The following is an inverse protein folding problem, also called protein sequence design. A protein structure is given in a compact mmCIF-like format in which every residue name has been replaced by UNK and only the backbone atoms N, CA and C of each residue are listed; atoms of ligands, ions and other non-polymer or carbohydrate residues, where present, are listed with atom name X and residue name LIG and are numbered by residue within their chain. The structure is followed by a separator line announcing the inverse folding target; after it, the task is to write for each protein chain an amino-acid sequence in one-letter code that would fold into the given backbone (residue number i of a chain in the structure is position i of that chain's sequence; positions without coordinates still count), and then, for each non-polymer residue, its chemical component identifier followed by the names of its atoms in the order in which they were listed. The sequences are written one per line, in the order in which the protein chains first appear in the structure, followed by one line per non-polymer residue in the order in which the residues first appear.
data_IF_127651618909
#
_entry.id   IF_127651618909
#
_cell.length_a   1.000
_cell.length_b   1.000
_cell.length_c   1.000
_cell.angle_alpha   90.00
_cell.angle_beta   90.00
_cell.angle_gamma   90.00
#
_symmetry.space_group_name_H-M   'P 1'
#
loop_
_entity.id
_entity.type
_entity.pdbx_description
1 polymer ?
#
# COMPACT_ATOMS: atom_id res chain seq x y z
N UNK A 1 2.58 3.44 8.85
CA UNK A 1 1.41 3.99 7.52
C UNK A 1 1.53 5.58 7.70
N UNK A 2 2.05 5.66 6.41
CA UNK A 2 2.09 7.40 6.24
C UNK A 2 1.42 7.39 4.90
N UNK A 3 0.25 8.48 4.78
CA UNK A 3 -0.83 8.49 3.96
C UNK A 3 -1.10 9.91 3.88
N UNK A 4 -1.85 10.22 2.46
CA UNK A 4 -2.89 11.53 2.44
C UNK A 4 -3.93 11.15 1.70
N UNK A 5 -5.19 11.04 1.95
CA UNK A 5 -6.40 10.23 1.97
C UNK A 5 -6.59 10.45 0.05
N UNK A 6 -7.29 9.14 -0.62
CA UNK A 6 -7.75 9.51 -1.92
C UNK A 6 -8.21 8.34 -1.89
N UNK A 7 -9.85 8.44 -2.81
CA UNK A 7 -10.64 7.20 -3.16
C UNK A 7 -9.99 6.72 -4.32
N UNK A 8 -9.88 5.00 -4.49
CA UNK A 8 -11.11 4.91 -3.56
C UNK A 8 -9.89 4.05 -2.50
N UNK A 9 -8.83 4.17 -2.74
CA UNK A 9 -7.44 3.89 -1.35
C UNK A 9 -8.04 4.00 0.44
N UNK A 10 -9.02 5.15 0.67
CA UNK A 10 -9.21 5.52 1.42
C UNK A 10 -9.88 4.50 2.52
N UNK A 11 -10.28 3.78 2.22
CA UNK A 11 -11.14 2.45 3.01
C UNK A 11 -9.73 1.95 4.11
N UNK A 12 -8.89 1.37 3.04
CA UNK A 12 -7.87 0.48 3.79
C UNK A 12 -6.73 1.60 4.56
N UNK A 13 -6.90 2.89 4.44
CA UNK A 13 -5.73 3.84 5.11
C UNK A 13 -6.99 3.77 6.72
N UNK A 14 -7.84 4.52 6.73
CA UNK A 14 -9.59 4.18 7.71
C UNK A 14 -9.34 3.85 8.22
N UNK A 15 -9.09 1.59 7.64
CA UNK A 15 -9.30 0.78 8.75
C UNK A 15 -7.56 0.87 9.37
N UNK A 16 -6.53 1.21 9.11
CA UNK A 16 -5.09 1.42 9.59
C UNK A 16 -5.21 1.80 10.79
N UNK A 17 -5.49 3.43 10.26
CA UNK A 17 -5.65 4.72 11.70
C UNK A 17 -6.56 3.94 12.45
N UNK A 18 -7.89 3.50 12.01
CA UNK A 18 -8.15 2.48 13.77
C UNK A 18 -7.45 1.99 14.47
N UNK A 19 -6.86 1.17 13.86
CA UNK A 19 -5.80 -0.26 15.02
C UNK A 19 -4.65 0.89 14.84
N UNK A 20 -4.26 2.17 14.57
CA UNK A 20 -3.75 2.88 14.91
C UNK A 20 -3.87 3.61 16.43
N UNK A 21 -5.38 3.97 16.17
CA UNK A 21 -6.00 4.85 17.20
C UNK A 21 -6.47 4.12 18.59
N UNK A 22 -7.25 2.54 18.24
CA UNK A 22 -7.63 2.57 19.17
C UNK A 22 -6.89 0.82 19.54
N UNK A 23 -5.84 0.63 18.89
CA UNK A 23 -4.23 0.13 19.66
C UNK A 23 -5.91 -2.03 18.90
N UNK A 24 -6.38 -1.90 18.59
CA UNK A 24 -7.29 -3.05 18.75
C UNK A 24 -7.37 -3.40 16.83
N UNK A 25 -7.81 -4.41 16.30
CA UNK A 25 -8.19 -4.66 14.97
C UNK A 25 -9.32 -5.30 15.02
N UNK A 26 -10.18 -5.27 13.71
CA UNK A 26 -11.14 -5.96 13.39
C UNK A 26 -12.31 -6.81 14.56
N UNK A 27 -10.77 -8.02 14.95
CA UNK A 27 -11.78 -8.65 16.00
C UNK A 27 -11.92 -8.58 17.36
N UNK A 28 -11.09 -7.04 17.63
CA UNK A 28 -10.93 -6.60 19.12
C UNK A 28 -9.74 -6.65 19.89
N UNK A 29 -8.81 -7.80 18.89
CA UNK A 29 -7.90 -8.65 19.29
C UNK A 29 -6.81 -6.97 19.38
N UNK A 30 -5.22 -6.92 19.90
CA UNK A 30 -4.49 -5.61 19.91
C UNK A 30 -3.86 -6.17 18.75
N UNK A 31 -3.95 -4.46 18.18
CA UNK A 31 -3.14 -4.39 16.29
C UNK A 31 -1.83 -4.46 16.31
N UNK A 32 -1.23 -5.45 15.98
CA UNK A 32 0.14 -6.17 16.18
C UNK A 32 0.57 -5.97 14.32
N UNK A 33 1.60 -5.56 14.00
CA UNK A 33 2.46 -6.09 12.84
C UNK A 33 2.89 -7.62 13.27
N UNK A 34 3.03 -8.77 12.31
CA UNK A 34 3.58 -9.94 12.73
C UNK A 34 4.63 -10.04 13.41
N UNK A 35 5.79 -8.73 13.43
CA UNK A 35 6.60 -8.76 14.47
C UNK A 35 6.39 -8.25 15.94
N UNK A 36 5.12 -8.11 16.28
CA UNK A 36 4.13 -7.90 17.10
C UNK A 36 4.27 -6.14 18.13
N UNK A 37 5.08 -5.69 17.00
CA UNK A 37 5.04 -4.08 16.62
C UNK A 37 3.71 -3.40 16.79
N UNK A 38 3.61 -2.37 17.44
CA UNK A 38 1.89 -1.44 17.55
C UNK A 38 2.11 -0.49 15.92
N UNK A 39 1.02 -0.85 15.40
CA UNK A 39 0.84 -0.13 14.20
C UNK A 39 0.67 1.51 14.64
N UNK A 40 1.23 2.03 14.04
CA UNK A 40 1.21 3.50 13.74
C UNK A 40 0.81 4.05 11.89
N UNK A 41 -0.32 5.36 12.08
CA UNK A 41 -0.62 5.68 11.11
C UNK A 41 -0.10 7.52 11.00
N UNK A 42 0.10 8.05 9.79
CA UNK A 42 0.63 9.49 10.34
C UNK A 42 -0.38 10.23 8.34
N UNK A 43 -0.92 10.80 8.75
CA UNK A 43 -1.26 11.64 8.18
C UNK A 43 -0.75 12.69 7.52
N UNK A 44 -0.59 13.03 6.27
CA UNK A 44 0.35 14.12 5.67
C UNK A 44 -0.61 15.11 4.95
N UNK A 45 0.10 15.90 4.75
CA UNK A 45 -0.81 17.54 3.82
C UNK A 45 -0.67 16.95 2.20
N UNK A 46 -0.05 15.98 1.84
CA UNK A 46 0.25 15.81 0.25
C UNK A 46 0.71 14.02 0.04
N UNK A 47 0.33 13.75 -1.26
CA UNK A 47 0.99 12.36 -1.59
C UNK A 47 2.25 12.52 -1.69
N UNK A 48 3.20 13.63 -1.83
CA UNK A 48 4.31 13.96 -2.00
C UNK A 48 4.51 13.50 -0.69
N UNK A 49 4.24 14.33 0.37
CA UNK A 49 4.78 14.21 1.50
C UNK A 49 4.07 12.75 2.39
N UNK A 50 3.74 12.43 2.33
CA UNK A 50 2.90 10.91 2.39
C UNK A 50 4.58 9.99 1.62
N UNK A 51 4.83 9.92 0.72
CA UNK A 51 6.20 9.29 0.02
C UNK A 51 7.52 9.62 0.57
N UNK A 52 7.40 11.20 0.88
CA UNK A 52 8.65 11.40 1.97
C UNK A 52 8.53 10.57 3.33
N UNK A 53 7.50 10.69 4.07
CA UNK A 53 7.23 9.98 5.29
C UNK A 53 7.72 8.49 5.16
N UNK A 54 7.68 7.95 4.53
CA UNK A 54 7.54 6.19 4.20
C UNK A 54 9.02 6.53 3.84
N UNK A 55 9.88 7.32 2.71
CA UNK A 55 11.31 7.03 2.52
C UNK A 55 11.77 7.29 3.91
N UNK A 56 11.72 8.50 4.17
CA UNK A 56 12.43 8.69 5.61
C UNK A 56 12.26 7.22 6.76
N UNK A 57 11.20 7.19 7.09
CA UNK A 57 10.81 5.75 7.84
C UNK A 57 11.30 4.26 7.31
N UNK A 58 11.50 4.42 5.94
CA UNK A 58 12.25 2.62 5.61
C UNK A 58 13.94 3.10 5.28
N UNK A 59 14.20 4.34 5.30
CA UNK A 59 16.02 4.69 5.75
C UNK A 59 15.96 4.63 6.75
N UNK A 60 15.24 5.03 8.00
CA UNK A 60 15.37 4.39 9.55
C UNK A 60 15.06 2.89 10.04
N UNK A 61 15.05 2.05 8.83
CA UNK A 61 14.55 0.72 9.03
C UNK A 61 13.41 0.35 9.96
N UNK A 62 12.30 1.25 9.87
CA UNK A 62 11.05 0.68 10.04
C UNK A 62 10.36 0.54 8.81
N UNK A 63 9.07 -0.97 8.90
CA UNK A 63 8.19 -1.38 8.05
C UNK A 63 7.43 -0.19 7.60
N UNK A 64 7.20 0.41 6.55
CA UNK A 64 6.54 1.56 6.21
C UNK A 64 5.72 0.91 4.77
N UNK A 65 4.38 1.33 5.05
CA UNK A 65 3.57 1.21 3.94
C UNK A 65 2.45 2.50 3.45
N UNK A 66 1.90 3.18 2.24
CA UNK A 66 0.86 3.53 2.17
C UNK A 66 0.33 3.46 0.82
N UNK A 67 -1.00 3.96 1.02
CA UNK A 67 -2.01 3.65 0.17
C UNK A 67 -2.89 4.71 -1.15
N UNK A 68 -2.71 4.68 -1.73
CA UNK A 68 -2.79 5.74 -3.10
C UNK A 68 -3.45 5.53 -4.07
N UNK A 69 -3.78 6.11 -5.59
CA UNK A 69 -4.23 6.30 -6.36
C UNK A 69 -3.98 7.34 -7.60
N UNK A 70 -4.62 7.01 -8.86
CA UNK A 70 -4.42 8.07 -9.82
C UNK A 70 -2.88 9.30 -9.37
N UNK A 71 -3.41 10.66 -9.73
CA UNK A 71 -2.56 11.48 -9.13
C UNK A 71 -2.07 11.58 -7.91
N UNK A 72 -2.71 10.69 -7.15
CA UNK A 72 -1.97 11.03 -5.68
C UNK A 72 -0.43 10.02 -5.93
N UNK A 73 -0.69 8.85 -6.79
CA UNK A 73 0.56 7.90 -7.48
C UNK A 73 1.70 8.76 -7.54
N UNK A 74 0.86 9.70 -9.28
CA UNK A 74 2.10 10.58 -9.39
C UNK A 74 2.53 11.22 -8.94
N UNK A 75 2.47 11.80 -8.00
CA UNK A 75 2.79 12.97 -6.98
C UNK A 75 4.17 12.34 -5.97
N UNK A 76 3.38 10.73 -5.61
CA UNK A 76 5.13 10.03 -5.01
C UNK A 76 6.09 9.75 -6.46
N UNK A 77 5.98 9.64 -7.28
CA UNK A 77 7.00 9.32 -8.46
C UNK A 77 9.07 9.59 -8.01
N UNK A 78 9.03 10.70 -7.47
CA UNK A 78 10.19 11.26 -7.48
C UNK A 78 11.00 10.59 -6.13
N UNK A 79 10.13 10.35 -5.20
CA UNK A 79 10.62 9.39 -3.97
C UNK A 79 10.63 7.91 -4.42
N UNK A 80 9.74 7.33 -5.29
CA UNK A 80 9.68 5.96 -5.93
C UNK A 80 11.24 5.81 -6.09
N UNK A 81 11.70 6.51 -7.13
CA UNK A 81 13.06 6.36 -7.80
C UNK A 81 14.39 6.46 -6.68
N UNK A 82 13.47 7.49 -5.40
CA UNK A 82 15.17 7.28 -4.57
C UNK A 82 15.28 5.67 -3.49
N UNK A 83 13.49 5.53 -3.41
CA UNK A 83 13.52 4.44 -2.62
C UNK A 83 13.56 3.19 -3.63
N UNK A 84 13.89 2.94 -4.80
CA UNK A 84 13.63 2.22 -5.88
C UNK A 84 16.06 1.99 -5.58
N UNK A 85 16.10 2.79 -5.52
CA UNK A 85 17.75 3.27 -6.18
C UNK A 85 18.56 2.77 -4.51
N UNK A 86 18.11 2.89 -3.46
CA UNK A 86 18.02 2.78 -2.18
C UNK A 86 17.98 1.10 -1.91
N UNK A 87 17.20 -0.03 -2.12
CA UNK A 87 16.49 -0.86 -1.91
C UNK A 87 15.90 -0.93 -0.55
N UNK A 88 14.94 0.02 -0.70
CA UNK A 88 14.05 -0.03 0.43
C UNK A 88 13.20 -0.56 0.25
N UNK A 89 12.57 -1.76 1.33
CA UNK A 89 11.30 -2.73 1.45
C UNK A 89 9.93 -2.45 1.33
N UNK A 90 9.78 -0.97 0.44
CA UNK A 90 8.30 -0.11 0.88
C UNK A 90 7.50 -0.88 0.02
N UNK A 91 6.17 -0.84 0.53
CA UNK A 91 4.88 -1.44 -0.69
C UNK A 91 4.27 -0.04 -0.64
N UNK A 92 3.92 0.06 -1.89
CA UNK A 92 2.85 1.36 -2.01
C UNK A 92 1.33 0.19 -2.46
N UNK A 93 0.46 0.51 -1.97
CA UNK A 93 -0.97 -0.34 -2.35
C UNK A 93 -1.74 1.00 -3.32
N UNK A 94 -2.25 0.11 -4.31
CA UNK A 94 -2.83 1.56 -5.35
C UNK A 94 -4.15 0.95 -5.32
N UNK A 95 -5.22 1.42 -5.42
CA UNK A 95 -6.37 1.33 -6.11
C UNK A 95 -6.39 1.80 -7.46
N UNK A 96 -5.65 1.34 -8.15
CA UNK A 96 -5.75 1.92 -9.72
C UNK A 96 -6.79 3.19 -10.21
N UNK A 97 -6.51 3.92 -10.58
CA UNK A 97 -7.72 5.17 -11.21
C UNK A 97 -6.85 5.79 -11.98
N UNK A 98 -7.78 5.76 -13.22
CA UNK A 98 -7.39 6.78 -14.33
C UNK A 98 -6.80 8.10 -13.91
N UNK A 99 -6.07 8.61 -14.94
CA UNK A 99 -5.69 9.74 -14.56
C UNK A 99 -6.55 11.09 -15.70
N UNK A 100 -6.11 12.08 -14.07
CA UNK A 100 -7.20 13.09 -15.37
C UNK A 100 -6.52 14.14 -16.26
N UNK A 101 -6.90 13.96 -17.32
CA UNK A 101 -6.66 14.85 -18.65
C UNK A 101 -7.36 16.01 -18.67
N UNK A 102 -9.07 15.83 -18.49
CA UNK A 102 -9.71 16.98 -18.74
C UNK A 102 -10.70 17.45 -17.54
N UNK A 103 -10.89 16.54 -16.92
CA UNK A 103 -11.71 16.63 -15.89
C UNK A 103 -11.30 15.37 -14.46
N UNK A 104 -12.11 15.55 -13.67
CA UNK A 104 -12.15 13.75 -12.87
C UNK A 104 -12.32 13.04 -12.98
N UNK A 105 -11.95 11.99 -13.50
CA UNK A 105 -12.24 10.63 -13.36
C UNK A 105 -12.35 9.58 -12.72
N UNK A 106 -13.26 8.56 -12.64
CA UNK A 106 -13.15 7.76 -11.29
C UNK A 106 -13.43 6.23 -11.95
N UNK A 107 -13.26 6.02 -13.14
CA UNK A 107 -13.27 5.00 -13.80
C UNK A 107 -12.16 4.22 -13.48
N UNK A 108 -12.04 3.12 -13.28
CA UNK A 108 -10.81 1.99 -13.37
C UNK A 108 -10.09 1.78 -14.41
N UNK A 109 -8.74 2.30 -14.77
CA UNK A 109 -7.66 2.22 -15.54
C UNK A 109 -6.07 2.41 -14.82
N UNK A 110 -5.14 1.70 -15.64
CA UNK A 110 -4.07 1.49 -15.25
C UNK A 110 -3.08 2.83 -15.50
N UNK A 111 -3.50 4.04 -16.19
CA UNK A 111 -2.53 4.89 -16.08
C UNK A 111 -1.57 5.66 -15.60
N UNK A 112 -2.43 5.94 -13.91
CA UNK A 112 -1.37 6.05 -12.89
C UNK A 112 -0.26 4.97 -12.62
N UNK A 113 -0.46 3.74 -12.78
CA UNK A 113 0.57 2.42 -12.34
C UNK A 113 1.23 2.76 -13.54
N UNK A 114 0.88 2.36 -14.89
CA UNK A 114 1.68 2.94 -16.12
C UNK A 114 2.66 3.87 -16.17
N UNK A 115 2.63 5.25 -15.54
CA UNK A 115 3.28 5.83 -14.97
C UNK A 115 4.29 6.10 -14.47
N UNK A 116 4.36 4.81 -13.34
CA UNK A 116 5.56 4.73 -12.77
C UNK A 116 6.81 3.10 -13.31
N UNK A 117 5.59 2.79 -14.13
CA UNK A 117 6.56 1.13 -14.23
C UNK A 117 8.27 1.54 -14.77
N UNK A 118 9.06 2.62 -14.77
CA UNK A 118 10.11 3.20 -14.55
C UNK A 118 10.86 3.71 -13.60
N UNK A 119 10.09 3.48 -12.60
CA UNK A 119 10.98 4.03 -10.83
C UNK A 119 11.91 3.03 -10.34
N UNK A 120 11.78 1.83 -11.07
CA UNK A 120 12.66 0.57 -10.01
C UNK A 120 11.38 -0.38 -9.81
N UNK A 121 9.97 0.12 -8.74
CA UNK A 121 9.51 -0.84 -8.35
C UNK A 121 9.18 -2.28 -9.68
N UNK A 122 8.82 -3.33 -8.14
CA UNK A 122 8.46 -4.84 -8.69
C UNK A 122 6.79 -4.07 -8.37
N UNK A 123 6.40 -5.20 -9.81
CA UNK A 123 4.66 -4.18 -9.67
C UNK A 123 4.30 -5.72 -10.03
N UNK A 124 3.14 -5.63 -8.60
CA UNK A 124 2.16 -7.07 -8.38
C UNK A 124 0.92 -6.41 -8.90
N UNK A 125 0.03 -7.25 -9.58
CA UNK A 125 -1.22 -7.25 -10.47
C UNK A 125 -2.11 -7.97 -9.84
N UNK A 126 -3.10 -7.44 -8.91
CA UNK A 126 -4.81 -8.55 -8.52
C UNK A 126 -6.08 -7.98 -9.21
N UNK A 127 -6.37 -8.86 -9.86
CA UNK A 127 -7.94 -9.27 -10.29
C UNK A 127 -9.03 -9.22 -9.38
N UNK A 128 -9.00 -9.84 -8.46
CA UNK A 128 -10.09 -10.10 -7.23
C UNK A 128 -9.87 -10.19 -6.02
N UNK A 129 -10.87 -9.90 -4.93
CA UNK A 129 -10.29 -9.94 -3.51
C UNK A 129 -9.92 -10.97 -3.04
N UNK A 130 -9.54 -12.17 -3.73
CA UNK A 130 -8.73 -13.03 -2.90
C UNK A 130 -7.54 -12.98 -3.24
N UNK A 131 -6.89 -12.40 -4.22
CA UNK A 131 -5.37 -12.25 -4.61
C UNK A 131 -5.02 -10.90 -3.67
N UNK A 132 -5.90 -9.76 -3.75
CA UNK A 132 -5.84 -8.91 -3.01
C UNK A 132 -5.10 -9.18 -1.58
N UNK A 133 -6.20 -10.11 -1.09
CA UNK A 133 -5.67 -10.38 0.66
C UNK A 133 -4.21 -11.44 0.36
N UNK A 134 -4.10 -12.36 -0.71
CA UNK A 134 -2.67 -13.14 -0.94
C UNK A 134 -2.26 -12.35 -1.29
N UNK A 135 -1.76 -11.45 -2.30
CA UNK A 135 -0.67 -10.82 -2.80
C UNK A 135 -0.40 -9.59 -1.97
N UNK A 136 -1.31 -9.33 -1.67
CA UNK A 136 -0.99 -7.99 -0.71
C UNK A 136 0.27 -8.52 0.79
N UNK A 137 -0.21 -9.50 1.05
CA UNK A 137 0.93 -10.39 2.25
C UNK A 137 2.33 -10.57 1.26
N UNK A 138 2.04 -11.17 0.43
CA UNK A 138 3.49 -11.67 -0.44
C UNK A 138 4.49 -10.58 -0.58
N UNK A 139 3.48 -8.72 -1.36
CA UNK A 139 4.33 -8.17 -1.82
C UNK A 139 5.35 -7.12 -0.15
N UNK A 140 4.81 -7.75 1.02
CA UNK A 140 5.58 -7.25 1.95
C UNK A 140 6.60 -8.05 2.19
N UNK A 141 6.47 -9.64 2.19
CA UNK A 141 7.47 -10.83 1.83
C UNK A 141 8.26 -10.71 1.09
N UNK A 142 8.14 -10.21 -0.14
CA UNK A 142 9.15 -10.20 -1.13
C UNK A 142 9.72 -9.18 -0.93
N UNK A 143 9.37 -7.75 -0.58
CA UNK A 143 9.88 -6.77 -0.93
C UNK A 143 11.06 -6.85 0.80
N UNK A 144 10.87 -7.60 1.78
CA UNK A 144 11.82 -7.54 2.80
C UNK A 144 12.76 -8.75 2.31
N UNK A 145 12.22 -9.67 1.81
CA UNK A 145 13.29 -10.42 1.24
C UNK A 145 14.46 -10.23 0.18
N UNK A 146 13.67 -9.74 -0.62
CA UNK A 146 14.21 -9.15 -2.09
C UNK A 146 14.76 -7.98 -1.96
N UNK A 147 14.69 -7.41 -0.86
CA UNK A 147 15.25 -5.99 -1.12
C UNK A 147 15.05 -4.87 -1.99
N UNK A 148 14.02 -4.82 -2.58
CA UNK A 148 13.08 -4.23 -3.27
C UNK A 148 12.14 -3.53 -2.98
N UNK A 149 11.66 -2.48 -3.46
CA UNK A 149 10.19 -1.59 -3.05
C UNK A 149 9.04 -2.29 -4.05
N UNK A 150 8.01 -2.80 -3.71
CA UNK A 150 7.01 -3.05 -4.52
C UNK A 150 5.83 -1.67 -4.56
N UNK A 151 4.81 -1.87 -6.02
CA UNK A 151 3.97 -1.60 -6.51
C UNK A 151 2.96 -2.61 -6.40
N UNK A 152 2.22 -2.76 -5.05
CA UNK A 152 0.92 -3.61 -5.50
C UNK A 152 -0.41 -2.86 -5.47
N UNK A 153 -1.29 -3.73 -6.62
CA UNK A 153 -2.12 -2.79 -7.19
C UNK A 153 -3.54 -3.75 -7.54
N UNK A 154 -4.52 -3.05 -7.67
CA UNK A 154 -6.07 -3.88 -7.78
C UNK A 154 -6.89 -2.76 -9.18
N UNK A 155 -7.85 -2.60 -9.50
CA UNK A 155 -8.84 -2.20 -10.31
C UNK A 155 -9.60 -0.95 -9.29
N UNK A 156 -9.34 0.35 -9.48
CA UNK A 156 -9.29 1.13 -8.14
C UNK A 156 -11.06 0.97 -8.92
N UNK A 157 -12.35 1.31 -8.13
CA UNK A 157 -13.79 1.43 -8.40
C UNK A 157 -14.40 0.21 -8.83
N UNK A 158 -14.21 -0.68 -9.27
CA UNK A 158 -14.40 -1.90 -9.45
C UNK A 158 -13.99 -3.24 -8.79
N UNK A 159 -12.69 -3.28 -8.87
CA UNK A 159 -12.70 -4.71 -7.59
C UNK A 159 -12.71 -3.68 -6.17
N UNK A 160 -11.86 -2.58 -6.27
CA UNK A 160 -12.53 -1.99 -4.78
C UNK A 160 -13.79 -2.10 -4.36
N UNK A 161 -15.04 -2.18 -4.90
CA UNK A 161 -16.40 -2.18 -4.62
C UNK A 161 -16.91 -2.98 -4.69
N UNK A 162 -16.56 -4.21 -5.65
CA UNK A 162 -16.93 -5.96 -5.52
C UNK A 162 -16.90 -6.58 -3.55
N UNK A 163 -18.09 -6.97 -3.86
CA UNK A 163 -18.01 -8.38 -1.71
C UNK A 163 -17.68 -9.25 -2.38
N UNK A 164 -16.60 -9.92 -1.89
CA UNK A 164 -16.44 -11.43 -1.64
C UNK A 164 -16.27 -12.09 -0.83
N UNK A 165 -16.71 -13.24 -0.84
CA UNK A 165 -15.94 -14.15 0.92
C UNK A 165 -14.38 -14.78 0.08
N UNK A 166 -13.59 -14.33 1.14
CA UNK A 166 -12.27 -14.54 0.79
C UNK A 166 -11.90 -16.03 2.06
N UNK A 167 -10.83 -16.29 1.82
CA UNK A 167 -9.94 -17.12 3.02
C UNK A 167 -8.73 -15.89 3.25
N UNK A 168 -8.79 -16.02 4.55
CA UNK A 168 -7.80 -14.81 5.32
C UNK A 168 -6.71 -15.47 5.96
N UNK A 169 -5.64 -14.89 5.76
CA UNK A 169 -4.34 -15.45 6.49
C UNK A 169 -4.59 -15.29 8.26
N UNK A 170 -3.99 -16.30 8.78
CA UNK A 170 -3.54 -16.24 10.23
C UNK A 170 -2.63 -16.01 10.15
N UNK A 171 -2.19 -15.28 11.16
CA UNK A 171 -0.96 -14.20 11.64
C UNK A 171 0.47 -15.06 11.20
N UNK A 172 0.01 -16.43 11.80
CA UNK A 172 1.04 -17.15 12.43
C UNK A 172 1.80 -17.60 10.98
N UNK A 173 0.96 -17.99 10.18
CA UNK A 173 1.56 -18.27 8.64
C UNK A 173 1.98 -17.16 7.87
N UNK A 174 1.96 -16.33 8.45
CA UNK A 174 2.73 -14.96 7.76
C UNK A 174 3.95 -14.76 8.45
N UNK A 175 3.77 -15.03 10.12
CA UNK A 175 5.83 -15.00 10.83
C UNK A 175 6.20 -16.30 10.25
N UNK A 176 6.11 -17.34 9.76
CA UNK A 176 6.28 -18.59 9.06
C UNK A 176 7.22 -18.22 8.23
N UNK A 177 6.40 -17.45 6.94
CA UNK A 177 7.33 -17.36 6.04
C UNK A 177 8.11 -16.26 5.55
N UNK A 178 8.52 -15.02 6.87
CA UNK A 178 9.48 -14.77 7.00
C UNK A 178 10.75 -15.26 7.28
N UNK A 179 11.13 -16.28 8.24
CA UNK A 179 11.87 -16.95 8.61
C UNK A 179 12.44 -18.28 7.38
#
# INVERSE_FOLDING_TARGET
AAIYPITPSSPMAEITDTWSATDKNLLGKPARNIFGERVKMVEMQSEAGAAGAVHGSLAAGALTTTYTASQGLLLMIPNMYKMAGELLPGVIHVSARCVASHALNIFGDHSDVYACRQTGYAMLCETNQQEIMDLGAVAHLAAIKGRVPVLNFFDGFRTSHEIQKINVWELEDLKDMVD
#
